data_IF_036866663351
#
_entry.id   IF_036866663351
#
_cell.length_a   1.000
_cell.length_b   1.000
_cell.length_c   1.000
_cell.angle_alpha   90.00
_cell.angle_beta   90.00
_cell.angle_gamma   90.00
#
_symmetry.space_group_name_H-M   'P 1'
#
loop_
_entity.id
_entity.type
_entity.pdbx_description
1 polymer ?
#
# COMPACT_ATOMS: atom_id res chain seq x y z
N UNK A 1 3.46 0.52 -20.21
CA UNK A 1 2.61 -0.77 -20.71
C UNK A 1 1.43 -0.86 -19.44
N UNK A 2 -0.41 -1.05 -20.24
CA UNK A 2 -0.63 -1.27 -19.39
C UNK A 2 -1.22 -2.25 -18.83
N UNK A 3 -1.29 -3.36 -18.14
CA UNK A 3 -1.49 -4.40 -17.86
C UNK A 3 -2.37 -4.79 -15.84
N UNK A 4 -2.90 -5.71 -15.69
CA UNK A 4 -3.29 -5.84 -14.36
C UNK A 4 -2.21 -5.98 -13.41
N UNK A 5 -2.22 -5.56 -12.38
CA UNK A 5 -1.32 -5.47 -10.58
C UNK A 5 -1.44 -6.90 -10.85
N UNK A 6 -2.23 -7.24 -10.75
CA UNK A 6 -2.79 -9.03 -10.40
C UNK A 6 -2.07 -9.85 -10.98
N UNK A 7 -1.58 -9.76 -12.46
CA UNK A 7 -0.78 -10.83 -13.10
C UNK A 7 0.62 -10.39 -13.10
N UNK A 8 1.55 -11.15 -13.08
CA UNK A 8 3.31 -10.60 -13.41
C UNK A 8 3.69 -11.01 -14.51
N UNK A 9 4.55 -9.86 -14.56
CA UNK A 9 5.06 -9.82 -15.77
C UNK A 9 6.61 -9.88 -15.91
N UNK A 10 6.57 -11.06 -16.35
CA UNK A 10 8.25 -11.49 -16.39
C UNK A 10 9.44 -10.63 -16.49
N UNK A 11 9.26 -9.67 -17.47
CA UNK A 11 10.03 -8.30 -18.17
C UNK A 11 10.18 -7.88 -17.03
N UNK A 12 10.03 -7.41 -15.73
CA UNK A 12 10.04 -6.52 -14.98
C UNK A 12 10.60 -7.19 -13.82
N UNK A 13 10.72 -8.29 -13.52
CA UNK A 13 11.03 -9.20 -12.15
C UNK A 13 12.78 -8.47 -11.94
N UNK A 14 12.84 -7.79 -11.14
CA UNK A 14 13.72 -7.06 -9.76
C UNK A 14 14.42 -6.26 -11.13
N UNK A 15 13.56 -5.30 -11.96
CA UNK A 15 14.33 -4.44 -12.89
C UNK A 15 14.15 -3.10 -12.04
N UNK A 16 13.29 -3.00 -11.11
CA UNK A 16 12.88 -1.47 -10.61
C UNK A 16 13.80 -1.20 -9.39
N UNK A 17 13.93 0.35 -9.35
CA UNK A 17 14.82 0.83 -8.26
C UNK A 17 13.66 0.65 -6.97
N UNK A 18 12.69 1.51 -7.52
CA UNK A 18 11.58 1.75 -7.02
C UNK A 18 9.86 1.03 -7.07
N UNK A 19 8.97 0.68 -6.57
CA UNK A 19 7.77 0.07 -6.69
C UNK A 19 7.25 0.69 -6.29
N UNK A 20 5.71 1.33 -6.35
CA UNK A 20 4.15 2.02 -5.65
C UNK A 20 3.33 1.37 -5.93
N UNK A 21 3.17 0.68 -5.36
CA UNK A 21 2.00 0.11 -4.84
C UNK A 21 0.58 0.79 -4.43
N UNK A 22 -0.16 1.66 -5.14
CA UNK A 22 -1.13 2.60 -4.98
C UNK A 22 -2.35 1.73 -5.20
N UNK A 23 -2.70 0.64 -4.20
CA UNK A 23 -3.89 -0.30 -4.47
C UNK A 23 -5.09 -0.11 -4.20
N UNK A 24 -6.23 -0.77 -5.12
CA UNK A 24 -7.65 -0.54 -5.45
C UNK A 24 -7.97 -0.90 -3.72
N UNK A 25 -8.83 0.37 -3.24
CA UNK A 25 -9.05 0.00 -1.53
C UNK A 25 -10.68 0.85 -1.68
N UNK A 26 -11.73 0.61 -0.05
CA UNK A 26 -12.30 0.95 0.12
C UNK A 26 -12.99 2.48 -0.02
N UNK A 27 -11.57 3.22 -0.07
CA UNK A 27 -11.97 4.95 -0.06
C UNK A 27 -12.18 5.74 1.42
N UNK A 28 -12.48 4.84 2.03
CA UNK A 28 -13.06 5.39 2.95
C UNK A 28 -12.01 6.98 3.89
N UNK A 29 -11.12 6.75 3.56
CA UNK A 29 -10.18 7.56 3.59
C UNK A 29 -10.13 9.61 3.00
N UNK A 30 -11.28 9.28 2.19
CA UNK A 30 -11.43 10.29 1.41
C UNK A 30 -13.19 10.61 1.10
N UNK A 31 -13.62 10.15 1.94
CA UNK A 31 -15.21 10.14 1.80
C UNK A 31 -15.86 12.16 1.69
N UNK A 32 -15.22 12.82 2.14
CA UNK A 32 -14.94 14.15 1.90
C UNK A 32 -15.05 14.70 0.62
N UNK A 33 -14.52 13.95 -0.54
CA UNK A 33 -14.26 14.17 -1.66
C UNK A 33 -15.20 13.32 -2.78
N UNK A 34 -15.33 12.25 -2.16
CA UNK A 34 -16.68 11.42 -2.42
C UNK A 34 -17.52 10.70 -1.82
N UNK A 35 -18.38 11.39 -0.92
CA UNK A 35 -19.39 11.28 -0.08
C UNK A 35 -20.00 9.45 -0.49
N UNK A 36 -20.40 9.57 -2.01
CA UNK A 36 -21.21 8.43 -2.01
C UNK A 36 -20.35 7.05 -1.57
N UNK A 37 -19.12 7.22 -1.21
CA UNK A 37 -18.37 5.60 -0.69
C UNK A 37 -18.87 5.29 0.23
N UNK A 38 -19.74 5.65 1.11
CA UNK A 38 -20.92 5.65 2.41
C UNK A 38 -22.29 4.51 1.99
N UNK A 39 -22.03 4.38 1.13
CA UNK A 39 -23.10 3.80 0.26
C UNK A 39 -22.86 2.01 -0.48
N UNK A 40 -21.41 1.89 -0.58
CA UNK A 40 -20.93 0.78 -0.93
C UNK A 40 -21.03 -0.15 -0.38
N UNK A 41 -21.01 -1.33 -1.02
CA UNK A 41 -21.91 -2.47 -0.53
C UNK A 41 -20.48 -3.00 0.64
N UNK A 42 -20.87 -3.99 1.71
CA UNK A 42 -19.86 -4.41 2.31
C UNK A 42 -19.15 -5.80 1.97
N UNK A 43 -19.66 -6.56 1.51
CA UNK A 43 -19.45 -7.58 0.98
C UNK A 43 -18.26 -7.02 -0.52
N UNK A 44 -18.82 -6.22 -1.00
CA UNK A 44 -17.36 -6.06 -1.82
C UNK A 44 -16.27 -5.37 -1.16
N UNK A 45 -16.55 -4.67 -0.26
CA UNK A 45 -15.23 -4.49 0.21
C UNK A 45 -14.47 -5.43 1.28
N UNK A 46 -15.15 -6.42 1.31
CA UNK A 46 -14.35 -7.52 2.76
C UNK A 46 -13.35 -8.19 1.01
N UNK A 47 -13.85 -8.26 -0.13
CA UNK A 47 -12.65 -8.52 -1.58
C UNK A 47 -11.55 -8.33 -1.26
N UNK A 48 -11.05 -6.65 -1.05
CA UNK A 48 -10.16 -5.81 -1.33
C UNK A 48 -8.84 -6.13 -0.60
N UNK A 49 -8.57 -6.81 0.36
CA UNK A 49 -7.75 -7.24 1.19
C UNK A 49 -6.85 -8.41 0.73
N UNK A 50 -8.13 -9.32 -0.09
CA UNK A 50 -7.13 -10.20 -1.25
C UNK A 50 -6.76 -9.68 -2.30
N UNK A 51 -7.46 -8.70 -3.02
CA UNK A 51 -6.98 -8.63 -4.39
C UNK A 51 -5.37 -7.39 -3.64
N UNK A 52 -5.30 -6.89 -2.12
CA UNK A 52 -4.22 -5.58 -2.39
C UNK A 52 -3.28 -6.83 -1.99
N UNK A 53 -3.35 -7.64 -1.31
CA UNK A 53 -2.01 -8.40 -0.96
C UNK A 53 -1.70 -9.63 -2.66
N UNK A 54 -2.63 -9.48 -3.31
CA UNK A 54 -1.89 -10.15 -5.01
C UNK A 54 -1.67 -9.18 -5.37
N UNK A 55 -1.90 -7.83 -5.42
CA UNK A 55 -1.16 -6.74 -6.24
C UNK A 55 0.42 -6.27 -5.38
N UNK A 56 0.58 -6.59 -4.20
CA UNK A 56 1.59 -6.11 -3.49
C UNK A 56 2.39 -7.41 -3.81
N UNK A 57 2.35 -8.59 -3.53
CA UNK A 57 2.91 -9.78 -3.99
C UNK A 57 3.61 -9.65 -5.27
N UNK A 58 2.63 -8.83 -6.31
CA UNK A 58 3.50 -8.95 -7.58
C UNK A 58 4.36 -7.83 -7.88
N UNK A 59 4.43 -6.66 -7.00
CA UNK A 59 5.02 -5.41 -7.08
C UNK A 59 6.37 -6.15 -6.32
N UNK A 60 6.16 -6.40 -5.08
CA UNK A 60 7.04 -6.73 -4.62
C UNK A 60 8.48 -7.87 -5.64
N UNK A 61 7.74 -8.34 -6.19
CA UNK A 61 8.61 -9.12 -7.33
C UNK A 61 9.30 -7.76 -8.50
N UNK A 62 9.01 -7.32 -8.78
CA UNK A 62 9.77 -6.38 -9.58
C UNK A 62 10.77 -5.23 -9.11
N UNK A 63 10.63 -5.10 -7.61
CA UNK A 63 11.77 -4.57 -7.13
C UNK A 63 12.67 -5.17 -6.65
N UNK A 64 14.16 -4.72 -7.44
CA UNK A 64 15.59 -5.20 -7.22
C UNK A 64 15.79 -5.35 -5.66
N UNK A 65 17.08 -6.38 -5.43
CA UNK A 65 17.82 -6.05 -4.55
C UNK A 65 18.34 -4.92 -4.02
N UNK A 66 18.00 -4.31 -2.82
CA UNK A 66 18.37 -2.89 -2.49
C UNK A 66 17.37 -2.02 -2.70
N UNK A 67 16.56 -2.93 -3.38
CA UNK A 67 14.93 -1.30 -3.63
C UNK A 67 14.04 -1.42 -2.54
N UNK A 68 13.19 0.10 -3.54
CA UNK A 68 12.25 0.02 -2.43
C UNK A 68 10.79 -0.28 -2.79
N UNK A 69 10.18 -0.43 -1.98
CA UNK A 69 8.76 -0.81 -2.06
C UNK A 69 7.65 -0.31 -1.53
N UNK A 70 6.88 0.97 -2.12
CA UNK A 70 6.38 1.67 -1.16
C UNK A 70 4.30 1.08 -1.44
N UNK A 71 3.55 1.42 -0.43
CA UNK A 71 2.54 0.37 -0.27
C UNK A 71 1.58 1.48 0.20
N UNK A 72 0.39 2.15 -0.62
CA UNK A 72 -0.34 3.37 -0.10
C UNK A 72 -1.96 2.48 -0.34
N UNK A 73 -2.83 3.43 0.02
CA UNK A 73 -4.10 3.14 0.17
C UNK A 73 -4.97 4.41 0.63
N UNK A 74 -5.59 4.99 0.17
CA UNK A 74 -6.57 5.88 0.71
C UNK A 74 -7.76 5.70 1.61
N UNK A 75 -7.32 4.66 2.17
CA UNK A 75 -8.29 4.64 3.35
C UNK A 75 -8.10 4.57 4.87
N UNK A 76 -8.26 4.26 5.69
CA UNK A 76 -8.09 3.77 7.29
C UNK A 76 -7.93 2.99 7.76
N UNK A 77 -9.15 2.11 7.07
CA UNK A 77 -9.23 0.71 7.55
C UNK A 77 -7.59 -0.53 7.87
N UNK A 78 -7.44 -0.47 9.08
CA UNK A 78 -6.41 -1.13 9.39
C UNK A 78 -6.33 -3.03 8.31
N UNK A 79 -7.47 -3.12 8.44
CA UNK A 79 -7.46 -4.56 7.70
C UNK A 79 -7.14 -4.37 6.36
N UNK A 80 -6.88 -3.16 5.33
CA UNK A 80 -6.59 -3.05 4.14
C UNK A 80 -5.25 -2.51 4.17
N UNK A 81 -4.50 -1.84 5.36
CA UNK A 81 -3.43 -1.44 6.04
C UNK A 81 -2.48 -2.09 6.30
N UNK A 82 -2.25 -1.87 7.72
CA UNK A 82 -1.06 -2.74 8.28
C UNK A 82 -1.66 -4.16 8.69
N UNK A 83 -2.99 -5.09 7.93
CA UNK A 83 -3.05 -6.14 8.09
C UNK A 83 -2.60 -6.83 7.00
N UNK A 84 -2.89 -6.02 5.88
CA UNK A 84 -1.93 -6.35 4.41
C UNK A 84 -0.65 -6.40 4.13
N UNK A 85 0.22 -5.82 5.22
CA UNK A 85 1.67 -5.45 5.28
C UNK A 85 2.22 -6.46 6.27
N UNK A 86 1.60 -6.70 7.35
CA UNK A 86 1.74 -7.81 8.42
C UNK A 86 1.90 -9.07 7.65
N UNK A 87 1.01 -9.41 7.16
CA UNK A 87 0.47 -10.58 6.07
C UNK A 87 1.77 -10.52 4.72
N UNK A 88 1.81 -9.46 4.22
CA UNK A 88 2.83 -9.39 3.26
C UNK A 88 4.52 -9.82 3.77
N UNK A 89 4.57 -9.15 5.08
CA UNK A 89 5.86 -9.41 5.42
C UNK A 89 6.58 -10.42 6.28
N UNK A 90 5.38 -11.37 6.87
CA UNK A 90 5.46 -12.61 7.35
C UNK A 90 5.92 -13.46 5.88
N UNK A 91 5.49 -13.76 4.68
CA UNK A 91 5.66 -14.20 3.74
C UNK A 91 6.69 -14.07 2.88
N UNK A 92 7.23 -12.85 3.21
CA UNK A 92 8.71 -12.22 2.36
C UNK A 92 9.77 -10.95 3.28
N UNK A 93 10.57 -12.43 3.87
CA UNK A 93 11.46 -12.58 5.00
C UNK A 93 12.58 -10.94 4.47
N UNK A 94 12.59 -11.05 3.11
CA UNK A 94 13.58 -10.56 2.41
C UNK A 94 13.58 -8.64 2.15
N UNK A 95 12.14 -8.15 2.49
CA UNK A 95 11.41 -7.05 3.02
C UNK A 95 11.74 -6.84 4.51
N UNK A 96 11.79 -5.28 4.23
CA UNK A 96 11.96 -4.62 6.13
C UNK A 96 11.56 -3.87 5.78
N UNK A 97 10.48 -2.83 6.94
CA UNK A 97 10.00 -1.61 7.20
C UNK A 97 11.53 -0.72 7.07
N UNK A 98 11.26 0.55 6.45
CA UNK A 98 12.35 1.37 6.31
C UNK A 98 11.82 2.83 6.63
N UNK A 99 12.68 3.46 7.55
CA UNK A 99 11.77 4.87 8.19
C UNK A 99 12.01 5.83 7.12
N UNK A 100 10.99 6.68 7.04
CA UNK A 100 10.80 7.89 6.06
C UNK A 100 10.19 9.04 6.74
N UNK A 101 10.55 10.38 5.78
CA UNK A 101 9.81 11.25 6.39
C UNK A 101 8.52 11.83 5.33
N UNK A 102 7.78 11.95 6.15
CA UNK A 102 6.57 13.22 5.49
C UNK A 102 6.53 14.65 5.42
N UNK A 103 6.35 15.46 4.31
CA UNK A 103 6.49 16.70 4.35
C UNK A 103 5.22 17.27 5.54
N UNK A 104 5.88 18.01 6.03
CA UNK A 104 4.55 18.37 7.10
C UNK A 104 3.91 17.98 8.29
N UNK A 105 4.79 16.70 7.72
CA UNK A 105 4.01 15.74 9.43
C UNK A 105 5.26 15.37 10.18
N UNK A 106 6.27 14.79 9.44
CA UNK A 106 7.97 14.22 10.39
C UNK A 106 7.81 13.00 10.08
N UNK A 107 8.93 12.57 10.90
CA UNK A 107 9.57 11.37 10.83
C UNK A 107 8.62 9.74 10.98
N UNK A 108 8.10 8.93 10.26
CA UNK A 108 7.45 7.80 10.51
C UNK A 108 8.05 6.64 10.06
N UNK A 109 8.12 6.00 11.23
CA UNK A 109 8.66 4.51 11.63
C UNK A 109 8.06 3.51 10.72
N UNK A 110 8.64 3.38 9.70
CA UNK A 110 8.05 2.51 8.27
C UNK A 110 6.40 2.51 8.17
N UNK A 111 5.90 2.66 8.64
CA UNK A 111 4.41 3.23 7.72
C UNK A 111 3.89 4.30 8.74
N UNK A 112 2.74 4.98 7.96
CA UNK A 112 1.67 5.84 8.55
C UNK A 112 0.80 6.00 8.28
N UNK A 113 0.05 6.45 8.84
CA UNK A 113 -1.82 6.37 9.24
C UNK A 113 -2.50 7.84 8.72
N UNK A 114 -2.34 8.79 7.99
CA UNK A 114 -3.26 10.03 7.88
C UNK A 114 -4.13 9.93 8.03
N UNK A 115 -4.36 10.82 9.63
CA UNK A 115 -6.32 10.69 10.06
C UNK A 115 -6.12 12.69 9.08
N UNK A 116 -7.60 12.12 8.93
CA UNK A 116 -8.05 13.92 8.48
C UNK A 116 -7.96 14.96 9.74
N UNK A 117 -8.45 14.55 10.78
CA UNK A 117 -8.63 15.34 11.77
C UNK A 117 -7.11 15.61 12.52
N UNK A 118 -6.14 14.90 12.18
CA UNK A 118 -4.67 14.86 13.42
C UNK A 118 -3.96 16.05 12.08
N UNK A 119 -4.14 15.28 10.57
CA UNK A 119 -3.33 16.01 9.71
C UNK A 119 -3.71 16.88 8.37
N UNK A 120 -4.82 17.41 8.30
CA UNK A 120 -5.62 17.76 7.84
C UNK A 120 -5.82 17.46 6.78
N UNK A 121 -5.31 16.67 6.50
CA UNK A 121 -4.97 15.65 4.76
C UNK A 121 -6.44 14.76 4.83
N UNK A 122 -6.43 14.61 3.51
CA UNK A 122 -7.37 13.44 3.49
C UNK A 122 -6.68 11.92 4.04
N UNK A 123 -7.78 11.02 4.61
CA UNK A 123 -7.26 10.06 5.09
C UNK A 123 -6.29 8.93 4.45
N UNK A 124 -5.03 8.83 4.44
CA UNK A 124 -4.51 7.46 3.44
C UNK A 124 -3.39 6.76 4.86
N UNK A 125 -2.90 5.56 4.36
CA UNK A 125 -2.19 4.90 4.63
C UNK A 125 -0.84 4.31 3.89
N UNK A 126 0.62 4.69 4.06
CA UNK A 126 1.86 4.83 3.81
C UNK A 126 2.91 3.63 3.97
N UNK A 127 3.29 2.49 3.44
CA UNK A 127 4.19 2.07 4.24
C UNK A 127 5.39 2.09 2.97
N UNK A 128 6.69 1.77 3.87
CA UNK A 128 7.89 2.19 2.96
C UNK A 128 8.69 0.66 3.19
N UNK A 129 8.90 -0.14 2.53
CA UNK A 129 9.61 -1.16 2.73
C UNK A 129 11.07 -1.00 1.57
N UNK A 130 11.79 -1.93 2.01
CA UNK A 130 13.02 -2.00 1.48
C UNK A 130 13.68 -3.29 1.52
N UNK A 131 13.92 -3.79 0.36
CA UNK A 131 14.36 -5.64 -0.26
C UNK A 131 15.60 -5.41 0.12
N UNK A 132 15.89 -6.65 1.11
CA UNK A 132 17.81 -6.77 1.24
C UNK A 132 18.49 -6.71 0.17
N UNK A 133 19.68 -6.73 0.23
CA UNK A 133 20.74 -6.75 -0.78
C UNK A 133 20.72 -8.21 -0.79
#
# INVERSE_FOLDING_TARGET
>A
ALADGRERHAAWVEQADVVLADVPCSGLGIIRKKPDIRWKDPAALAALPAIQRAILGNAAAYVRPGGVLVYSTCTVLPEENGGVVTDFLSGHPEFVKEDFDLPGIGSCSGDATLWPQRTRTDGFYICRMRRRA
#
